data_IF_570493034214
#
_entry.id   IF_570493034214
#
_cell.length_a   1.000
_cell.length_b   1.000
_cell.length_c   1.000
_cell.angle_alpha   90.00
_cell.angle_beta   90.00
_cell.angle_gamma   90.00
#
_symmetry.space_group_name_H-M   'P 1'
#
loop_
_entity.id
_entity.type
_entity.pdbx_description
1 polymer ?
#
# COMPACT_ATOMS: atom_id res chain seq x y z
N UNK A 1 10.29 10.15 -5.80
CA UNK A 1 11.62 9.67 -5.26
C UNK A 1 10.69 10.09 -3.69
N UNK A 2 10.88 8.92 -3.01
CA UNK A 2 10.64 8.83 -2.05
C UNK A 2 11.77 8.80 -0.79
N UNK A 3 12.21 9.86 0.10
CA UNK A 3 13.49 10.47 0.85
C UNK A 3 13.17 9.89 1.84
N UNK A 4 13.95 9.07 2.60
CA UNK A 4 14.55 8.41 4.01
C UNK A 4 15.67 9.21 4.77
N UNK A 5 15.54 9.37 5.90
CA UNK A 5 16.75 9.73 6.90
C UNK A 5 17.85 8.97 6.94
N UNK A 6 18.65 8.85 7.42
CA UNK A 6 19.55 8.17 8.45
C UNK A 6 19.10 6.38 8.98
N UNK A 7 18.08 6.88 10.26
CA UNK A 7 16.80 6.18 10.75
C UNK A 7 15.87 5.33 9.82
N UNK A 8 16.07 5.61 8.41
CA UNK A 8 14.74 5.13 7.88
C UNK A 8 14.00 5.45 7.96
N UNK A 9 13.55 6.86 8.60
CA UNK A 9 12.34 7.49 8.80
C UNK A 9 11.63 8.48 7.23
N UNK A 10 10.83 8.15 7.30
CA UNK A 10 10.52 8.98 6.07
C UNK A 10 10.06 9.99 6.10
N UNK A 11 11.52 11.04 5.39
CA UNK A 11 11.56 12.59 5.56
C UNK A 11 10.75 12.97 4.54
N UNK A 12 10.18 12.67 3.37
CA UNK A 12 9.30 13.48 2.55
C UNK A 12 9.35 12.43 0.91
N UNK A 13 8.71 13.23 0.10
CA UNK A 13 8.85 12.56 -1.38
C UNK A 13 9.27 14.62 -2.17
N UNK A 14 10.40 13.58 -3.34
CA UNK A 14 10.91 14.36 -4.32
C UNK A 14 9.99 14.21 -5.67
N UNK A 15 9.58 14.90 -5.82
CA UNK A 15 8.61 15.26 -7.35
C UNK A 15 9.94 15.18 -8.60
N UNK A 16 9.29 14.64 -9.53
CA UNK A 16 10.55 14.60 -10.87
C UNK A 16 9.68 16.08 -11.36
N UNK A 17 10.52 16.60 -12.07
CA UNK A 17 10.18 17.38 -13.13
C UNK A 17 8.99 17.24 -14.34
N UNK A 18 9.43 15.42 -14.67
CA UNK A 18 8.70 14.90 -15.87
C UNK A 18 9.11 13.40 -16.16
N UNK A 19 7.97 12.97 -16.26
CA UNK A 19 8.28 11.32 -16.27
C UNK A 19 9.54 10.88 -17.12
N UNK A 20 9.70 9.89 -17.10
CA UNK A 20 10.92 9.43 -17.92
C UNK A 20 10.22 8.86 -19.30
N UNK A 21 11.36 9.71 -20.13
CA UNK A 21 10.70 9.23 -21.63
C UNK A 21 10.46 7.59 -21.89
N UNK A 22 10.93 6.73 -21.18
CA UNK A 22 11.40 5.42 -21.81
C UNK A 22 11.45 4.78 -19.69
N UNK A 23 10.77 3.36 -19.74
CA UNK A 23 10.61 2.60 -18.50
C UNK A 23 11.21 0.91 -18.92
N UNK A 24 12.48 0.92 -19.10
CA UNK A 24 12.29 -0.73 -19.09
C UNK A 24 12.93 -1.87 -17.96
N UNK A 25 12.43 -2.60 -18.05
CA UNK A 25 12.15 -3.58 -17.11
C UNK A 25 12.73 -5.04 -17.16
N UNK A 26 13.78 -5.26 -16.96
CA UNK A 26 14.02 -6.77 -17.19
C UNK A 26 13.47 -7.57 -16.14
N UNK A 27 12.53 -8.36 -16.53
CA UNK A 27 11.75 -9.23 -15.64
C UNK A 27 12.77 -10.42 -15.48
N UNK A 28 13.29 -10.95 -15.75
CA UNK A 28 14.49 -11.77 -15.48
C UNK A 28 15.39 -11.46 -14.16
N UNK A 29 15.68 -10.18 -14.08
CA UNK A 29 16.41 -9.79 -12.85
C UNK A 29 15.35 -9.74 -11.47
N UNK A 30 14.43 -9.22 -11.80
CA UNK A 30 13.06 -9.26 -10.83
C UNK A 30 12.68 -10.80 -10.44
N UNK A 31 12.50 -11.75 -11.57
CA UNK A 31 12.34 -13.22 -10.82
C UNK A 31 13.41 -13.95 -9.96
N UNK A 32 14.76 -13.49 -10.48
CA UNK A 32 16.00 -13.80 -9.87
C UNK A 32 16.49 -13.09 -8.40
N UNK A 33 15.59 -11.93 -8.07
CA UNK A 33 15.79 -11.03 -6.89
C UNK A 33 14.78 -12.06 -5.84
N UNK A 34 14.89 -12.01 -4.19
CA UNK A 34 14.27 -12.66 -3.03
C UNK A 34 12.70 -12.30 -3.71
N UNK A 35 11.99 -13.62 -3.70
CA UNK A 35 10.51 -13.07 -3.64
C UNK A 35 9.93 -12.00 -2.85
N UNK A 36 10.37 -12.01 -1.45
CA UNK A 36 9.89 -10.71 -1.04
C UNK A 36 9.83 -9.49 -1.50
N UNK A 37 10.91 -9.07 -2.31
CA UNK A 37 10.34 -7.57 -3.04
C UNK A 37 9.58 -7.68 -3.71
N UNK A 38 9.37 -9.06 -4.98
CA UNK A 38 7.99 -8.52 -5.55
C UNK A 38 6.67 -8.97 -5.04
N UNK A 39 7.05 -9.37 -3.63
CA UNK A 39 5.54 -9.37 -2.78
C UNK A 39 5.65 -7.73 -2.04
N UNK A 40 6.29 -7.37 -1.47
CA UNK A 40 6.30 -5.81 -1.25
C UNK A 40 5.78 -4.60 -2.75
N UNK A 41 6.32 -5.72 -3.68
CA UNK A 41 5.79 -4.22 -4.68
C UNK A 41 4.37 -4.47 -4.85
N UNK A 42 3.70 -6.10 -4.95
CA UNK A 42 2.57 -6.47 -4.53
C UNK A 42 1.70 -5.35 -3.57
N UNK A 43 2.21 -5.64 -2.65
CA UNK A 43 1.90 -4.74 -1.28
C UNK A 43 1.77 -3.40 -1.47
N UNK A 44 2.23 -2.57 -2.38
CA UNK A 44 1.94 -0.93 -2.35
C UNK A 44 1.50 -1.09 -3.53
N UNK A 45 1.41 -1.71 -4.64
CA UNK A 45 0.39 -1.49 -5.54
C UNK A 45 -1.21 -2.16 -5.49
N UNK A 46 -1.57 -3.05 -4.74
CA UNK A 46 -2.45 -3.32 -4.46
C UNK A 46 -3.66 -1.95 -3.61
N UNK A 47 -2.98 -1.12 -2.86
CA UNK A 47 -3.53 0.04 -2.20
C UNK A 47 -4.54 0.84 -3.26
N UNK A 48 -3.47 1.31 -4.54
CA UNK A 48 -3.92 2.59 -5.64
C UNK A 48 -4.84 2.20 -5.54
N UNK A 49 -6.17 1.40 -5.98
CA UNK A 49 -7.47 1.53 -6.36
C UNK A 49 -8.68 2.21 -5.11
N UNK A 50 -7.73 1.61 -3.87
CA UNK A 50 -8.92 1.73 -2.87
C UNK A 50 -8.06 3.59 -2.23
N UNK A 51 -7.06 3.69 -2.65
CA UNK A 51 -6.62 5.11 -2.28
C UNK A 51 -7.01 6.00 -3.54
N UNK A 52 -6.55 5.65 -4.58
CA UNK A 52 -7.49 6.66 -5.90
C UNK A 52 -8.71 7.39 -5.40
N UNK A 53 -9.27 6.04 -5.42
CA UNK A 53 -10.96 6.41 -4.95
C UNK A 53 -11.53 6.61 -4.13
N UNK A 54 -11.00 6.86 -2.77
CA UNK A 54 -11.09 7.85 -2.00
C UNK A 54 -10.49 9.50 -2.22
N UNK A 55 -9.40 9.25 -2.80
CA UNK A 55 -8.57 11.00 -3.05
C UNK A 55 -9.75 11.23 -3.98
N UNK A 56 -10.14 10.68 -5.08
CA UNK A 56 -11.16 11.08 -5.91
C UNK A 56 -12.58 11.37 -5.41
N UNK A 57 -12.91 10.57 -4.34
CA UNK A 57 -14.11 11.42 -3.49
C UNK A 57 -14.49 12.01 -2.82
N UNK A 58 -12.78 12.23 -2.48
CA UNK A 58 -12.82 13.58 -1.09
C UNK A 58 -12.58 14.88 -1.83
N UNK A 59 -12.71 14.69 -3.39
CA UNK A 59 -11.75 16.00 -4.06
C UNK A 59 -10.44 16.18 -4.24
N UNK A 60 -9.94 15.34 -3.25
CA UNK A 60 -8.34 15.69 -2.95
C UNK A 60 -7.36 16.07 -4.61
N UNK A 61 -6.17 16.59 -4.32
CA UNK A 61 -5.40 16.33 -5.45
C UNK A 61 -4.18 15.44 -5.62
N UNK A 62 -3.83 14.80 -6.50
CA UNK A 62 -3.15 13.72 -7.72
C UNK A 62 -1.56 14.93 -6.81
N UNK A 63 -0.35 13.86 -7.31
CA UNK A 63 0.81 14.60 -7.99
C UNK A 63 1.12 15.81 -8.32
N UNK A 64 0.05 15.55 -9.71
CA UNK A 64 0.32 17.04 -10.15
C UNK A 64 -0.13 18.31 -9.96
N UNK A 65 -1.14 18.38 -8.74
CA UNK A 65 -1.87 18.87 -8.35
C UNK A 65 -2.85 19.74 -9.29
N UNK A 66 -3.65 18.12 -9.75
CA UNK A 66 -4.98 18.05 -10.01
C UNK A 66 -5.93 17.69 -9.53
N UNK A 67 -7.15 17.18 -9.88
CA UNK A 67 -8.28 16.00 -9.51
C UNK A 67 -7.71 14.78 -9.96
N UNK A 68 -7.81 13.86 -9.41
CA UNK A 68 -8.02 12.27 -10.30
C UNK A 68 -9.21 11.87 -10.99
N UNK A 69 -9.38 11.50 -12.25
CA UNK A 69 -10.35 11.27 -12.89
C UNK A 69 -11.00 9.95 -13.44
N UNK A 70 -11.93 9.55 -14.03
CA UNK A 70 -12.44 8.09 -14.45
C UNK A 70 -11.30 7.22 -14.75
N UNK A 71 -10.19 7.78 -15.56
CA UNK A 71 -9.29 6.99 -16.38
C UNK A 71 -8.16 6.32 -15.21
N UNK A 72 -7.31 7.55 -14.26
CA UNK A 72 -7.15 7.22 -13.24
C UNK A 72 -7.80 5.98 -12.32
N UNK A 73 -8.95 6.36 -11.82
CA UNK A 73 -9.70 4.67 -11.42
C UNK A 73 -9.51 4.05 -12.01
N UNK A 74 -10.15 3.91 -13.88
CA UNK A 74 -9.68 2.69 -14.39
C UNK A 74 -8.15 2.30 -14.06
N UNK A 75 -7.50 2.71 -14.70
CA UNK A 75 -6.10 2.57 -14.27
C UNK A 75 -5.89 1.69 -13.18
N UNK A 76 -6.11 2.35 -12.33
CA UNK A 76 -6.02 2.08 -10.64
C UNK A 76 -6.73 0.43 -10.28
N UNK A 77 -8.34 0.35 -10.70
CA UNK A 77 -8.99 -0.55 -10.79
C UNK A 77 -8.71 -1.93 -11.72
N UNK A 78 -7.72 -1.30 -12.75
CA UNK A 78 -6.93 -2.65 -13.92
C UNK A 78 -5.51 -3.18 -13.16
N UNK A 79 -5.19 -2.27 -12.38
CA UNK A 79 -3.77 -2.69 -11.58
C UNK A 79 -4.52 -3.70 -11.08
N UNK A 80 -5.61 -3.67 -9.75
CA UNK A 80 -5.89 -3.97 -8.83
C UNK A 80 -6.52 -5.31 -8.99
N UNK A 81 -7.00 -5.39 -10.43
CA UNK A 81 -7.59 -6.70 -10.90
C UNK A 81 -6.41 -7.67 -11.27
N UNK A 82 -5.59 -7.22 -11.97
CA UNK A 82 -4.06 -8.16 -12.39
C UNK A 82 -3.36 -8.64 -11.12
N UNK A 83 -3.34 -7.88 -9.99
CA UNK A 83 -2.96 -8.20 -8.47
C UNK A 83 -3.61 -9.34 -8.07
N UNK A 84 -5.21 -9.04 -8.16
CA UNK A 84 -6.01 -10.36 -7.57
C UNK A 84 -5.79 -11.41 -8.62
N UNK A 85 -5.78 -11.30 -9.99
CA UNK A 85 -5.73 -12.29 -11.08
C UNK A 85 -4.65 -13.47 -10.89
N UNK A 86 -3.32 -12.53 -10.77
CA UNK A 86 -2.27 -13.17 -11.46
C UNK A 86 -1.08 -13.44 -10.20
N UNK A 87 -1.52 -12.54 -9.55
CA UNK A 87 -0.66 -12.73 -8.06
C UNK A 87 -0.14 -14.02 -7.35
N UNK A 88 -0.99 -15.07 -7.23
CA UNK A 88 -0.81 -16.25 -6.65
C UNK A 88 -0.04 -16.95 -7.66
N UNK A 89 -0.22 -16.82 -9.11
CA UNK A 89 0.52 -17.24 -10.54
C UNK A 89 2.11 -16.87 -10.31
N UNK A 90 2.19 -15.54 -10.06
CA UNK A 90 3.30 -14.96 -10.48
C UNK A 90 4.46 -14.91 -9.35
N UNK A 91 3.90 -15.36 -7.80
CA UNK A 91 4.48 -15.50 -6.83
C UNK A 91 5.56 -17.02 -7.06
N UNK A 92 4.77 -17.79 -7.41
CA UNK A 92 4.83 -19.48 -7.44
C UNK A 92 5.86 -19.15 -8.74
N UNK A 93 6.05 -18.34 -9.94
CA UNK A 93 7.30 -17.87 -11.06
C UNK A 93 8.34 -17.49 -10.04
N UNK A 94 8.29 -16.40 -9.34
CA UNK A 94 9.40 -15.51 -8.34
C UNK A 94 9.87 -16.60 -7.80
N UNK A 95 9.46 -17.83 -7.13
CA UNK A 95 9.85 -18.94 -6.42
C UNK A 95 10.61 -19.62 -7.20
N UNK A 96 10.67 -20.35 -8.43
CA UNK A 96 10.82 -20.76 -9.52
C UNK A 96 12.31 -19.78 -10.13
N UNK A 97 12.28 -19.00 -9.77
CA UNK A 97 12.98 -18.26 -10.71
C UNK A 97 12.80 -17.91 -12.16
N UNK A 98 11.51 -18.35 -12.66
CA UNK A 98 11.08 -18.62 -14.06
C UNK A 98 10.13 -17.16 -14.36
N UNK A 99 10.29 -16.35 -14.97
CA UNK A 99 9.26 -15.30 -15.46
C UNK A 99 8.19 -15.78 -16.51
N UNK A 100 6.81 -16.09 -16.31
CA UNK A 100 5.66 -16.75 -16.92
C UNK A 100 4.66 -15.23 -17.47
N UNK A 101 3.73 -15.58 -18.20
CA UNK A 101 2.93 -14.43 -18.97
C UNK A 101 2.62 -14.44 -17.11
N UNK A 102 2.03 -14.61 -16.31
CA UNK A 102 1.30 -14.03 -15.26
C UNK A 102 2.03 -13.27 -14.32
N UNK A 103 3.84 -13.54 -14.40
CA UNK A 103 4.87 -12.58 -13.89
C UNK A 103 5.17 -11.30 -14.96
N UNK A 104 4.66 -11.26 -15.88
CA UNK A 104 5.12 -10.16 -16.96
C UNK A 104 3.98 -9.23 -16.71
N UNK A 105 2.88 -9.68 -16.60
CA UNK A 105 0.92 -8.77 -16.38
C UNK A 105 1.64 -8.43 -14.70
N UNK A 106 1.81 -8.90 -13.84
CA UNK A 106 1.57 -8.53 -12.56
C UNK A 106 2.99 -7.51 -12.14
N UNK A 107 4.33 -7.43 -12.84
CA UNK A 107 5.63 -6.52 -13.16
C UNK A 107 4.78 -5.62 -13.35
N UNK A 108 3.92 -5.53 -14.97
CA UNK A 108 3.43 -4.00 -15.69
C UNK A 108 2.65 -3.60 -14.61
N UNK A 109 1.71 -4.41 -14.18
CA UNK A 109 0.79 -3.62 -13.22
C UNK A 109 1.62 -3.05 -11.68
N UNK A 110 2.96 -4.09 -10.88
CA UNK A 110 3.55 -3.10 -9.94
C UNK A 110 4.23 -1.64 -10.58
N UNK A 111 4.73 -1.61 -12.00
CA UNK A 111 5.59 -0.77 -11.93
C UNK A 111 4.42 0.24 -12.63
N UNK A 112 3.75 0.14 -13.99
CA UNK A 112 3.36 0.96 -14.90
C UNK A 112 1.89 1.26 -13.95
N UNK A 113 0.80 0.01 -14.03
CA UNK A 113 -0.43 0.29 -13.18
C UNK A 113 -0.61 1.25 -12.04
N UNK A 114 0.18 1.22 -11.07
CA UNK A 114 0.15 1.81 -10.10
C UNK A 114 1.07 2.52 -10.07
N UNK A 115 2.51 3.18 -10.72
CA UNK A 115 2.83 4.52 -10.82
C UNK A 115 1.57 5.26 -11.26
N UNK A 116 0.87 5.16 -12.74
CA UNK A 116 0.30 6.03 -13.34
C UNK A 116 -0.90 5.99 -12.30
N UNK A 117 -1.55 4.67 -11.68
CA UNK A 117 -2.68 5.01 -11.03
C UNK A 117 -2.77 5.94 -9.46
N UNK A 118 -1.35 5.82 -8.54
CA UNK A 118 -1.34 6.85 -7.68
C UNK A 118 -0.88 8.38 -8.13
N UNK A 119 0.04 8.48 -9.29
CA UNK A 119 0.08 9.75 -9.69
C UNK A 119 -1.16 11.06 -9.71
N UNK A 120 -1.79 9.82 -11.14
CA UNK A 120 -2.96 10.38 -11.41
C UNK A 120 -4.36 10.50 -10.50
N UNK A 121 -4.75 9.59 -9.57
CA UNK A 121 -5.84 9.43 -9.13
C UNK A 121 -5.64 10.06 -7.42
N UNK A 122 -4.31 9.87 -6.65
CA UNK A 122 -3.73 10.65 -5.39
C UNK A 122 -3.73 9.35 -4.67
N UNK A 123 -3.35 9.82 -3.04
CA UNK A 123 -3.06 8.61 -2.32
C UNK A 123 -4.01 8.76 -0.73
N UNK A 124 -4.07 8.55 -0.16
CA UNK A 124 -4.89 8.28 1.20
C UNK A 124 -4.41 8.09 2.47
N UNK A 125 -5.45 7.22 3.60
CA UNK A 125 -4.21 6.66 4.47
C UNK A 125 -3.69 5.79 4.65
N UNK A 126 -3.92 4.42 3.29
CA UNK A 126 -2.67 3.59 3.50
C UNK A 126 -1.20 4.16 3.69
N UNK A 127 -0.82 5.32 2.31
CA UNK A 127 0.65 5.99 2.51
C UNK A 127 0.76 6.84 3.43
N UNK A 128 0.01 7.51 4.27
CA UNK A 128 -0.52 8.50 5.27
C UNK A 128 0.66 7.80 6.43
N UNK A 129 0.18 6.48 6.87
CA UNK A 129 0.11 5.76 8.20
C UNK A 129 1.80 5.87 7.88
N UNK A 130 2.66 5.32 7.29
CA UNK A 130 3.95 5.41 6.96
C UNK A 130 4.44 6.62 7.58
N UNK A 131 4.14 7.72 7.63
CA UNK A 131 4.88 8.72 8.32
C UNK A 131 4.68 8.55 10.09
N UNK A 132 4.03 7.67 10.32
CA UNK A 132 4.09 7.23 11.87
C UNK A 132 4.42 6.00 12.02
N UNK A 133 4.43 5.05 10.91
CA UNK A 133 5.09 3.61 11.36
C UNK A 133 6.65 3.74 11.13
N UNK A 134 7.24 4.38 9.97
CA UNK A 134 8.38 4.37 9.84
C UNK A 134 9.17 4.87 11.30
N UNK A 135 8.44 5.47 12.19
CA UNK A 135 8.94 5.93 13.21
C UNK A 135 9.45 4.95 14.52
N UNK A 136 8.85 3.81 14.40
CA UNK A 136 8.74 2.96 15.06
C UNK A 136 9.71 1.88 15.07
N UNK A 137 10.70 1.41 16.28
CA UNK A 137 11.89 0.94 15.75
C UNK A 137 12.17 -0.45 15.47
N UNK A 138 11.02 -1.11 15.59
CA UNK A 138 11.01 -2.80 15.30
C UNK A 138 10.53 -2.99 14.02
N UNK A 139 9.50 -1.91 13.41
CA UNK A 139 9.26 -2.03 11.74
C UNK A 139 10.64 -1.64 11.16
N UNK A 140 11.44 -0.89 11.48
CA UNK A 140 12.40 -1.17 10.79
C UNK A 140 13.30 -2.00 9.25
N UNK A 141 13.15 -3.28 9.41
CA UNK A 141 13.56 -4.24 8.50
C UNK A 141 12.45 -4.75 7.85
N UNK A 142 10.63 -3.79 7.80
CA UNK A 142 9.48 -4.30 7.17
C UNK A 142 10.10 -3.47 5.89
N UNK A 143 9.97 -3.74 5.02
CA UNK A 143 9.87 -3.49 3.34
C UNK A 143 8.54 -2.05 2.97
N UNK A 144 8.66 -0.91 2.67
CA UNK A 144 7.66 0.00 2.19
C UNK A 144 6.31 -1.07 2.19
N UNK A 145 6.44 -1.35 0.76
CA UNK A 145 5.06 -2.10 0.60
C UNK A 145 4.36 -2.98 1.48
N UNK A 146 4.96 -3.63 2.26
CA UNK A 146 4.46 -4.71 3.37
C UNK A 146 3.88 -3.61 4.27
N UNK A 147 4.63 -2.72 4.81
CA UNK A 147 3.86 -1.56 5.21
C UNK A 147 2.71 -0.55 5.06
N UNK A 148 2.83 -0.68 3.80
CA UNK A 148 1.40 -0.67 2.87
C UNK A 148 0.49 -0.83 2.69
N UNK A 149 0.56 -2.38 2.96
CA UNK A 149 -0.32 -3.63 2.69
C UNK A 149 -1.32 -4.02 4.03
N UNK A 150 -0.37 -3.60 5.21
CA UNK A 150 -0.98 -3.61 6.19
C UNK A 150 -2.08 -2.28 6.63
N UNK A 151 -1.12 -0.94 6.25
CA UNK A 151 -1.73 0.05 6.56
C UNK A 151 -2.99 0.20 5.16
N UNK A 152 -3.35 -0.26 4.59
CA UNK A 152 -4.78 -0.52 3.67
C UNK A 152 -5.80 -1.62 4.07
N UNK A 153 -4.96 -2.06 5.17
CA UNK A 153 -6.40 -2.85 5.83
C UNK A 153 -6.55 -1.87 6.97
N UNK A 154 -6.01 -0.68 7.54
CA UNK A 154 -6.36 -0.21 8.30
C UNK A 154 -7.00 0.71 8.07
N UNK A 155 -6.85 1.34 6.91
CA UNK A 155 -7.28 2.52 5.64
C UNK A 155 -9.05 1.63 5.37
N UNK A 156 -9.15 0.53 5.25
CA UNK A 156 -10.53 -0.16 4.93
C UNK A 156 -11.44 -0.18 5.94
N UNK A 157 -10.92 -0.55 6.90
CA UNK A 157 -11.42 -0.83 8.07
C UNK A 157 -11.69 0.76 8.74
N UNK A 158 -11.15 2.01 8.28
CA UNK A 158 -11.71 3.53 8.98
C UNK A 158 -12.79 3.60 7.98
N UNK A 159 -13.27 3.17 6.17
CA UNK A 159 -14.43 3.54 5.74
C UNK A 159 -15.62 2.78 5.31
N UNK A 160 -16.25 3.24 4.84
CA UNK A 160 -17.75 2.30 4.57
C UNK A 160 -17.59 0.74 4.54
N UNK A 161 -16.23 0.65 3.39
CA UNK A 161 -16.44 -0.87 2.96
C UNK A 161 -17.00 -2.02 4.12
N UNK A 162 -17.60 -2.53 3.27
CA UNK A 162 -18.30 -3.98 3.99
C UNK A 162 -17.12 -4.89 4.56
N UNK A 163 -17.54 -5.02 5.33
CA UNK A 163 -15.81 -6.09 6.12
C UNK A 163 -15.65 -7.81 5.32
N UNK A 164 -17.10 -8.58 4.58
CA UNK A 164 -16.98 -9.07 3.72
C UNK A 164 -15.37 -8.94 2.92
N UNK A 165 -16.04 -7.51 2.07
CA UNK A 165 -14.86 -7.38 1.10
C UNK A 165 -13.30 -7.54 1.72
N UNK A 166 -13.07 -6.80 2.95
CA UNK A 166 -11.80 -7.13 4.03
C UNK A 166 -11.57 -8.50 3.90
N UNK A 167 -12.49 -8.96 4.35
CA UNK A 167 -11.96 -10.23 4.42
C UNK A 167 -11.64 -11.30 3.33
N UNK A 168 -11.92 -10.93 2.03
CA UNK A 168 -11.85 -11.35 0.54
C UNK A 168 -10.14 -10.48 0.27
N UNK A 169 -9.55 -9.43 0.67
CA UNK A 169 -8.77 -9.25 0.46
C UNK A 169 -7.68 -9.83 1.31
N UNK A 170 -8.42 -10.15 2.40
CA UNK A 170 -7.19 -10.78 3.45
C UNK A 170 -6.50 -12.19 3.11
N UNK A 171 -8.09 -13.23 2.67
CA UNK A 171 -7.63 -14.15 2.08
C UNK A 171 -6.77 -14.08 0.88
N UNK A 172 -6.92 -13.02 -0.25
CA UNK A 172 -5.74 -12.99 -0.75
C UNK A 172 -4.34 -12.79 -0.46
N UNK A 173 -4.07 -11.78 0.13
CA UNK A 173 -2.95 -11.47 1.29
C UNK A 173 -2.18 -12.98 1.65
N UNK A 174 -2.89 -14.23 2.21
CA UNK A 174 -2.96 -15.21 2.83
C UNK A 174 -2.54 -16.22 1.37
N UNK A 175 -2.91 -16.17 0.55
CA UNK A 175 -2.51 -17.11 -0.54
C UNK A 175 -1.35 -16.63 -1.34
N UNK A 176 -1.12 -15.22 -1.37
CA UNK A 176 0.04 -14.96 -1.75
C UNK A 176 1.19 -14.77 -0.64
N UNK A 177 1.12 -15.14 0.41
CA UNK A 177 2.15 -14.70 1.03
C UNK A 177 2.39 -13.11 1.83
N UNK A 178 1.69 -12.26 1.63
CA UNK A 178 1.39 -11.08 2.27
C UNK A 178 1.16 -10.37 3.82
N UNK A 179 1.91 -10.23 4.77
CA UNK A 179 1.40 -9.84 6.22
C UNK A 179 0.38 -8.70 5.93
N UNK A 180 -0.27 -9.20 6.97
CA UNK A 180 -1.53 -8.75 6.88
C UNK A 180 -1.69 -8.26 8.84
N UNK A 181 -1.01 -8.26 9.58
CA UNK A 181 -0.92 -8.20 11.33
C UNK A 181 0.58 -7.15 11.22
N UNK A 182 0.43 -6.58 12.29
CA UNK A 182 1.55 -5.69 13.15
C UNK A 182 2.84 -6.87 13.27
N UNK A 183 2.18 -7.67 14.16
CA UNK A 183 2.88 -8.63 14.43
C UNK A 183 4.10 -9.15 13.32
N UNK A 184 3.46 -9.51 12.24
CA UNK A 184 3.94 -9.98 11.17
C UNK A 184 5.07 -9.28 9.96
N UNK A 185 4.75 -7.75 10.73
CA UNK A 185 6.06 -6.78 10.20
C UNK A 185 7.15 -7.15 10.87
N UNK A 186 7.00 -7.41 12.56
CA UNK A 186 8.00 -7.43 13.65
C UNK A 186 7.19 -6.43 14.49
N UNK A 187 6.49 -6.27 14.30
CA UNK A 187 6.15 -5.33 15.87
C UNK A 187 6.34 -6.20 17.24
N UNK A 188 6.99 -5.73 18.20
CA UNK A 188 7.39 -5.89 19.29
C UNK A 188 6.72 -5.68 20.52
N UNK A 189 6.62 -4.19 20.53
CA UNK A 189 5.23 -3.44 21.39
C UNK A 189 3.99 -3.46 21.51
N UNK A 190 3.49 -3.12 22.15
CA UNK A 190 2.02 -3.45 23.00
C UNK A 190 1.28 -2.33 21.66
N UNK A 191 0.78 -2.99 20.67
CA UNK A 191 -0.23 -2.16 19.68
C UNK A 191 -1.36 -1.24 19.71
N UNK A 192 -1.89 -0.84 20.81
CA UNK A 192 -2.55 -0.12 21.44
C UNK A 192 -1.74 1.28 21.83
N UNK A 193 -0.53 0.97 22.30
CA UNK A 193 0.41 1.91 22.82
C UNK A 193 0.45 2.85 21.03
N UNK A 194 1.27 1.86 20.17
CA UNK A 194 1.78 2.43 19.15
C UNK A 194 0.65 2.83 18.09
N UNK A 195 -0.45 2.24 17.83
CA UNK A 195 -1.56 2.70 17.03
C UNK A 195 -1.68 4.09 17.40
N UNK A 196 -2.36 4.89 18.46
CA UNK A 196 -2.28 6.00 19.01
C UNK A 196 -0.86 7.04 18.39
N UNK A 197 0.54 6.53 19.18
CA UNK A 197 1.68 7.22 18.53
C UNK A 197 1.73 7.42 17.19
N UNK A 198 1.68 6.50 16.24
CA UNK A 198 1.51 6.43 14.63
C UNK A 198 0.00 7.33 14.24
N UNK A 199 -1.06 7.21 14.99
CA UNK A 199 -1.90 7.94 14.16
C UNK A 199 -2.08 9.68 14.48
N UNK A 200 -1.15 10.05 15.81
CA UNK A 200 -0.88 11.34 16.29
C UNK A 200 0.20 11.43 15.11
N UNK A 201 1.45 11.17 14.82
CA UNK A 201 1.98 11.96 13.85
C UNK A 201 1.74 11.81 12.62
N UNK A 202 0.69 10.62 12.05
CA UNK A 202 0.37 10.31 10.81
C UNK A 202 -0.85 11.70 10.41
N UNK A 203 -1.89 11.95 11.42
CA UNK A 203 -2.74 12.81 11.21
C UNK A 203 -2.06 14.93 11.36
N UNK A 204 -1.06 14.34 12.11
CA UNK A 204 -0.05 15.54 12.80
C UNK A 204 0.78 15.98 11.20
N UNK A 205 1.57 15.51 10.43
CA UNK A 205 2.48 14.94 8.93
C UNK A 205 1.71 14.90 7.98
N UNK A 206 0.90 14.01 7.68
CA UNK A 206 0.72 13.41 6.03
C UNK A 206 -0.08 14.41 5.38
N UNK A 207 0.12 14.79 4.43
CA UNK A 207 -0.49 16.00 3.29
C UNK A 207 -1.48 14.92 2.72
N UNK A 208 -1.66 13.56 2.84
CA UNK A 208 -2.43 12.74 2.22
C UNK A 208 -3.87 12.57 3.12
N UNK A 209 -4.00 12.44 4.85
CA UNK A 209 -5.03 12.74 5.11
C UNK A 209 -6.39 13.24 5.00
N UNK A 210 -6.34 14.41 4.37
CA UNK A 210 -7.61 14.85 3.83
C UNK A 210 -7.86 14.32 2.70
N UNK A 211 -7.84 13.47 2.01
CA UNK A 211 -7.82 12.43 0.88
C UNK A 211 -8.65 11.28 1.83
N UNK A 212 -9.70 11.47 2.42
CA UNK A 212 -10.34 10.24 2.43
C UNK A 212 -12.52 11.04 3.16
N UNK A 213 -12.95 9.68 3.36
CA UNK A 213 -14.09 10.20 2.91
C UNK A 213 -14.76 10.51 4.42
N UNK A 214 -14.04 10.61 5.27
CA UNK A 214 -14.55 11.26 6.56
C UNK A 214 -13.16 12.27 7.01
N UNK A 215 -13.91 12.72 7.74
CA UNK A 215 -12.34 13.23 9.03
C UNK A 215 -11.96 12.47 9.73
N UNK A 216 -10.57 12.14 8.97
CA UNK A 216 -9.54 11.67 10.08
C UNK A 216 -9.12 12.26 11.11
N UNK A 217 -9.32 11.58 12.40
CA UNK A 217 -9.00 12.09 13.67
C UNK A 217 -7.73 10.94 14.06
N UNK A 218 -7.22 11.21 15.12
CA UNK A 218 -5.75 10.24 15.78
C UNK A 218 -6.98 9.02 16.41
N UNK A 219 -8.19 9.19 17.22
CA UNK A 219 -9.12 8.31 17.57
C UNK A 219 -9.61 7.52 16.38
N UNK A 220 -10.05 7.73 15.14
CA UNK A 220 -10.21 7.28 13.91
C UNK A 220 -9.10 6.44 13.59
N UNK A 221 -7.95 6.61 13.64
CA UNK A 221 -7.06 5.46 13.08
C UNK A 221 -6.10 5.12 13.49
N UNK A 222 -6.34 5.02 14.93
CA UNK A 222 -6.35 4.08 15.79
C UNK A 222 -6.86 2.94 16.41
N UNK A 223 -8.28 3.54 16.57
CA UNK A 223 -9.25 2.41 16.03
C UNK A 223 -9.30 1.76 15.36
N UNK A 224 -9.26 2.39 14.14
CA UNK A 224 -9.21 1.24 12.89
C UNK A 224 -7.59 0.08 12.45
N UNK A 225 -7.34 0.86 12.99
CA UNK A 225 -5.30 -0.20 13.14
C UNK A 225 -5.77 -1.09 14.03
N UNK A 226 -6.45 -0.97 15.02
CA UNK A 226 -6.43 -2.64 16.45
C UNK A 226 -7.90 -2.87 15.48
N UNK A 227 -9.24 -2.31 14.69
CA UNK A 227 -9.93 -3.16 14.33
C UNK A 227 -9.08 -4.35 13.09
N UNK A 228 -8.45 -3.52 12.68
CA UNK A 228 -7.36 -4.45 10.97
C UNK A 228 -6.84 -5.39 11.76
N UNK A 229 -6.15 -4.98 12.96
CA UNK A 229 -5.38 -6.18 12.95
C UNK A 229 -5.95 -7.65 14.07
N UNK A 230 -7.24 -7.03 14.42
CA UNK A 230 -8.08 -8.24 15.27
C UNK A 230 -9.12 -8.87 14.16
N UNK A 231 -9.02 -7.99 12.39
CA UNK A 231 -10.09 -8.98 11.70
C UNK A 231 -8.84 -9.80 10.99
N UNK A 232 -7.72 -9.32 10.81
CA UNK A 232 -6.25 -10.45 10.07
C UNK A 232 -6.39 -11.54 11.16
N UNK A 233 -6.35 -11.38 11.88
CA UNK A 233 -5.92 -12.61 13.16
C UNK A 233 -7.14 -13.52 12.96
N UNK A 234 -7.92 -13.05 12.71
CA UNK A 234 -9.29 -13.92 12.99
C UNK A 234 -9.66 -15.05 11.38
N UNK A 235 -8.86 -14.32 10.73
CA UNK A 235 -8.96 -15.34 9.58
C UNK A 235 -8.06 -16.09 8.98
N UNK A 236 -6.72 -15.91 9.64
CA UNK A 236 -5.74 -16.69 9.70
C UNK A 236 -6.36 -18.29 10.39
#
# INVERSE_FOLDING_TARGET
VVLYDENHVLSGTRLMKRSPDVVSVDTTLIANAPARFLLAGIGDAISKKFEASQAVAAGGRNFFGGRGGQTALAIADSCYRTLCNDGPAAMQAAQRRQPDAAFERLVEACVLGSGLGFESGGLSIAHSLLRGLTTIPSLGNALHGELVAVSLLTQLCASSMPEAQIVELLQLYQRIGLPSTFEALGLTEVLDEVARRVAQTTVATSPYVGNFEIKVTEQVLSDAMLRADRLARSVQ
#
